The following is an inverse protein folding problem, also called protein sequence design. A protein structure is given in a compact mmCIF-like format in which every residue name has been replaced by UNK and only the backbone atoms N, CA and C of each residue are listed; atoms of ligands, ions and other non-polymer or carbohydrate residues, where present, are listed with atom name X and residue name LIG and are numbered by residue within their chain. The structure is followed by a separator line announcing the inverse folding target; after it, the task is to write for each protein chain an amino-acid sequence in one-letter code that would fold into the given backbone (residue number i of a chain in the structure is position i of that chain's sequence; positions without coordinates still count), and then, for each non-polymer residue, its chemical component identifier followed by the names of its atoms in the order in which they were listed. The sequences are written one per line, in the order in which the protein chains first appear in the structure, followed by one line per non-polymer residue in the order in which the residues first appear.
data_IF_432464996315
#
_entry.id   IF_432464996315
#
_cell.length_a   1.000
_cell.length_b   1.000
_cell.length_c   1.000
_cell.angle_alpha   90.00
_cell.angle_beta   90.00
_cell.angle_gamma   90.00
#
_symmetry.space_group_name_H-M   'P 1'
#
loop_
_entity.id
_entity.type
_entity.pdbx_description
1 polymer ?
#
# COMPACT_ATOMS: atom_id res chain seq x y z
N UNK A 1 -20.67 29.16 7.67
CA UNK A 1 -20.11 28.43 6.49
C UNK A 1 -19.62 27.34 7.58
N UNK A 2 -20.31 26.46 6.80
CA UNK A 2 -19.57 25.11 7.54
C UNK A 2 -18.58 24.45 6.67
N UNK A 3 -17.53 24.44 7.69
CA UNK A 3 -15.67 23.80 7.06
C UNK A 3 -16.06 22.36 7.08
N UNK A 4 -16.03 22.23 5.97
CA UNK A 4 -15.57 20.07 5.43
C UNK A 4 -14.36 20.05 5.96
N UNK A 5 -13.77 19.38 7.10
CA UNK A 5 -12.85 19.08 7.77
C UNK A 5 -12.22 17.74 6.83
N UNK A 6 -11.42 18.25 5.30
CA UNK A 6 -10.70 17.36 4.47
C UNK A 6 -9.44 16.69 5.57
N UNK A 7 -9.73 15.83 6.12
CA UNK A 7 -9.11 14.34 6.63
C UNK A 7 -8.04 14.37 5.82
N UNK A 8 -6.51 14.83 6.05
CA UNK A 8 -5.21 14.75 5.25
C UNK A 8 -4.71 13.09 5.29
N UNK A 9 -4.85 11.69 4.78
CA UNK A 9 -4.72 10.42 5.14
C UNK A 9 -2.96 10.94 4.96
N UNK A 10 -1.87 10.85 5.56
CA UNK A 10 -0.56 10.72 5.93
C UNK A 10 -0.39 9.40 5.49
N UNK A 11 -0.08 8.62 4.67
CA UNK A 11 0.70 7.37 4.16
C UNK A 11 1.58 7.18 5.52
N UNK A 12 1.56 6.07 6.57
CA UNK A 12 2.68 5.61 7.28
C UNK A 12 3.60 4.94 6.61
N UNK A 13 4.80 5.97 6.92
CA UNK A 13 6.11 5.36 5.94
C UNK A 13 6.67 4.17 6.63
N UNK A 14 6.17 4.06 8.08
CA UNK A 14 6.59 2.85 8.72
C UNK A 14 5.88 1.54 8.41
N UNK A 15 6.85 0.81 8.50
CA UNK A 15 5.92 -0.61 8.13
C UNK A 15 5.15 -1.30 9.04
N UNK A 16 4.50 -1.97 8.99
CA UNK A 16 3.85 -2.56 10.69
C UNK A 16 4.50 -3.19 11.27
N UNK A 17 4.19 -3.85 12.19
CA UNK A 17 5.36 -4.68 13.47
C UNK A 17 5.33 -5.72 12.35
N UNK A 18 3.81 -6.72 11.75
CA UNK A 18 4.21 -7.83 11.60
C UNK A 18 4.82 -7.92 10.44
N UNK A 19 4.88 -7.10 9.47
CA UNK A 19 5.52 -6.71 8.45
C UNK A 19 6.97 -6.90 8.46
N UNK A 20 7.41 -5.95 9.39
CA UNK A 20 8.72 -6.05 9.68
C UNK A 20 9.42 -7.67 10.38
N UNK A 21 8.52 -8.27 11.34
CA UNK A 21 8.56 -9.71 11.89
C UNK A 21 8.83 -10.57 10.39
N UNK A 22 8.08 -10.68 9.31
CA UNK A 22 8.21 -11.22 8.13
C UNK A 22 9.39 -11.07 8.08
N UNK A 23 9.51 -9.58 7.20
CA UNK A 23 10.72 -9.48 6.57
C UNK A 23 11.96 -9.70 7.05
N UNK A 24 12.16 -9.68 8.60
CA UNK A 24 13.17 -10.26 9.32
C UNK A 24 13.64 -11.78 9.52
N UNK A 25 12.55 -12.77 9.15
CA UNK A 25 12.71 -14.39 9.47
C UNK A 25 13.17 -14.47 8.21
N UNK A 26 12.98 -13.73 6.85
CA UNK A 26 13.57 -13.64 5.45
C UNK A 26 15.19 -13.65 5.44
N UNK A 27 15.57 -13.29 6.27
CA UNK A 27 16.45 -12.48 5.86
C UNK A 27 17.37 -11.77 4.78
N UNK A 28 18.37 -11.88 4.07
CA UNK A 28 19.51 -11.10 3.04
C UNK A 28 17.70 -10.63 2.25
N UNK A 29 16.44 -10.95 1.49
CA UNK A 29 15.65 -11.10 1.15
C UNK A 29 14.70 -10.39 1.06
N UNK A 30 14.70 -10.35 2.54
CA UNK A 30 13.58 -9.29 3.10
C UNK A 30 14.02 -8.15 3.35
N UNK A 31 15.66 -7.89 3.59
CA UNK A 31 16.27 -6.31 3.86
C UNK A 31 15.99 -5.90 2.56
N UNK A 32 16.40 -6.42 1.56
CA UNK A 32 16.24 -5.67 -0.31
C UNK A 32 14.36 -5.37 -0.11
N UNK A 33 14.09 -6.68 0.23
CA UNK A 33 12.14 -6.06 0.04
C UNK A 33 12.03 -4.60 0.98
N UNK A 34 12.76 -4.70 2.27
CA UNK A 34 12.16 -3.66 3.14
C UNK A 34 13.20 -2.65 2.84
N UNK A 35 14.00 -2.53 2.05
CA UNK A 35 14.34 -1.27 1.32
C UNK A 35 13.33 -0.65 -0.26
N UNK A 36 13.38 -1.60 -0.50
CA UNK A 36 12.00 -1.18 -1.97
C UNK A 36 10.77 -0.72 -1.17
N UNK A 37 10.36 -1.57 -0.12
CA UNK A 37 8.67 -1.04 0.07
C UNK A 37 8.77 0.71 0.77
N UNK A 38 10.28 0.97 1.60
CA UNK A 38 10.46 2.01 2.39
C UNK A 38 10.66 3.39 1.42
N UNK A 39 11.10 2.82 0.30
CA UNK A 39 11.47 3.61 -1.23
C UNK A 39 9.85 4.11 -1.85
N UNK A 40 9.19 3.22 -1.61
CA UNK A 40 7.83 3.26 -2.60
C UNK A 40 6.62 4.17 -1.74
N UNK A 41 7.07 3.73 -0.43
CA UNK A 41 6.09 4.78 0.16
C UNK A 41 6.39 5.98 0.13
N UNK A 42 7.87 6.40 -0.08
CA UNK A 42 8.24 7.69 0.04
C UNK A 42 7.97 8.31 -1.18
N UNK A 43 8.29 7.60 -2.13
CA UNK A 43 7.66 8.21 -3.54
C UNK A 43 6.53 8.41 -3.54
N UNK A 44 5.18 7.68 -3.10
CA UNK A 44 4.06 7.87 -2.91
C UNK A 44 3.72 8.93 -2.20
N UNK A 45 3.85 9.13 -1.49
CA UNK A 45 3.93 10.68 -0.28
C UNK A 45 4.16 11.89 -1.18
N UNK A 46 5.25 11.65 -1.96
CA UNK A 46 5.92 12.66 -2.82
C UNK A 46 5.24 13.31 -4.33
N UNK A 47 4.64 12.17 -4.60
CA UNK A 47 3.60 12.13 -5.93
C UNK A 47 2.26 11.91 -5.43
N UNK A 48 1.71 12.28 -4.13
CA UNK A 48 -0.10 11.97 -3.83
C UNK A 48 -0.23 13.08 -4.41
N UNK A 49 -0.76 13.04 -5.84
CA UNK A 49 -1.56 13.90 -6.64
C UNK A 49 -2.09 13.01 -7.73
N UNK A 50 -1.79 11.41 -7.69
CA UNK A 50 -2.39 10.73 -8.98
C UNK A 50 -3.92 9.52 -7.70
N UNK A 51 -4.88 9.79 -7.41
CA UNK A 51 -5.74 8.47 -7.03
C UNK A 51 -5.71 7.56 -7.95
N UNK A 52 -4.99 6.64 -7.41
CA UNK A 52 -5.45 5.38 -8.11
C UNK A 52 -6.75 4.86 -7.75
N UNK A 53 -7.60 4.85 -8.23
CA UNK A 53 -8.68 3.93 -7.89
C UNK A 53 -8.37 2.62 -8.71
N UNK A 54 -8.16 1.42 -7.94
CA UNK A 54 -8.02 0.06 -8.08
C UNK A 54 -9.64 -0.56 -8.16
N UNK A 55 -10.13 -0.47 -9.09
CA UNK A 55 -11.45 -1.73 -9.55
C UNK A 55 -10.83 -3.18 -9.00
N UNK A 56 -10.65 -2.88 -7.82
CA UNK A 56 -10.51 -5.03 -7.70
C UNK A 56 -11.90 -5.33 -7.43
N UNK A 57 -11.93 -6.80 -8.48
CA UNK A 57 -13.38 -7.31 -8.18
C UNK A 57 -14.26 -7.25 -9.26
N UNK A 58 -14.12 -7.76 -10.40
CA UNK A 58 -15.16 -8.05 -11.25
C UNK A 58 -15.05 -9.12 -12.41
N UNK A 59 -13.74 -10.10 -12.55
CA UNK A 59 -13.24 -11.26 -13.02
C UNK A 59 -13.31 -12.73 -12.29
N UNK A 60 -14.00 -12.87 -11.20
CA UNK A 60 -14.11 -14.18 -10.75
C UNK A 60 -15.50 -14.50 -10.85
N UNK A 61 -16.31 -14.27 -11.43
CA UNK A 61 -17.37 -15.33 -11.74
C UNK A 61 -17.79 -15.56 -12.87
N UNK A 62 -17.56 -15.46 -13.81
CA UNK A 62 -17.89 -15.93 -15.21
C UNK A 62 -17.01 -17.21 -15.67
N UNK A 63 -17.34 -18.14 -14.82
CA UNK A 63 -17.22 -19.76 -14.88
C UNK A 63 -18.02 -21.20 -14.42
N UNK A 64 -18.95 -20.38 -14.90
CA UNK A 64 -20.21 -22.08 -15.44
C UNK A 64 -21.18 -21.83 -16.27
N UNK A 65 -21.07 -22.46 -17.71
CA UNK A 65 -21.93 -22.93 -18.15
C UNK A 65 -22.67 -23.84 -17.21
N UNK A 66 -23.73 -23.67 -17.69
CA UNK A 66 -24.98 -25.22 -17.84
C UNK A 66 -24.66 -26.36 -17.82
#
# INVERSE_FOLDING_TARGET
MKRNKRTTILANEDLTPLTEHILNKMGKEGLAIRKRLKSFYRTRTISADETFEQPLEAAACEAAPH
#
